data_IF_351171776354
#
_entry.id   IF_351171776354
#
_cell.length_a   1.000
_cell.length_b   1.000
_cell.length_c   1.000
_cell.angle_alpha   90.00
_cell.angle_beta   90.00
_cell.angle_gamma   90.00
#
_symmetry.space_group_name_H-M   'P 1'
#
loop_
_entity.id
_entity.type
_entity.pdbx_description
1 polymer ?
#
# COMPACT_ATOMS: atom_id res chain seq x y z
N UNK A 1 3.21 20.43 11.57
CA UNK A 1 3.78 20.59 10.38
C UNK A 1 4.39 19.07 9.93
N UNK A 2 3.59 18.23 8.72
CA UNK A 2 4.78 16.97 8.45
C UNK A 2 5.90 17.12 7.82
N UNK A 3 6.86 16.56 8.14
CA UNK A 3 8.23 16.89 7.93
C UNK A 3 8.56 15.51 6.70
N UNK A 4 9.85 15.90 5.98
CA UNK A 4 10.27 15.09 4.95
C UNK A 4 11.77 15.13 4.78
N UNK A 5 12.00 14.30 4.94
CA UNK A 5 13.71 14.20 4.94
C UNK A 5 14.23 13.61 3.37
N UNK A 6 15.02 14.82 3.32
CA UNK A 6 15.44 14.75 1.84
C UNK A 6 16.95 14.12 1.91
N UNK A 7 17.61 13.78 1.02
CA UNK A 7 18.89 13.46 0.50
C UNK A 7 19.72 14.33 0.41
N UNK A 8 21.16 14.37 1.03
CA UNK A 8 21.77 16.11 1.17
C UNK A 8 22.09 16.25 -0.64
N UNK A 9 21.94 15.08 -1.43
CA UNK A 9 22.18 15.11 -2.93
C UNK A 9 21.25 15.51 -3.97
N UNK A 10 19.78 15.75 -3.51
CA UNK A 10 18.34 16.23 -3.54
C UNK A 10 18.27 17.57 -2.88
N UNK A 11 19.28 17.78 -1.83
CA UNK A 11 18.44 19.22 -0.99
C UNK A 11 18.41 20.55 -2.01
N UNK A 12 19.00 20.50 -3.16
CA UNK A 12 18.82 21.64 -3.81
C UNK A 12 18.19 21.46 -5.11
N UNK A 13 17.32 20.60 -5.23
CA UNK A 13 16.45 20.49 -6.44
C UNK A 13 15.30 21.22 -6.71
N UNK A 14 14.34 21.35 -7.33
CA UNK A 14 13.38 21.99 -7.30
C UNK A 14 12.58 21.06 -6.83
N UNK A 15 12.36 19.93 -6.58
CA UNK A 15 11.60 19.15 -5.95
C UNK A 15 11.20 19.27 -4.56
N UNK A 16 12.76 19.79 -4.31
CA UNK A 16 12.50 20.12 -2.17
C UNK A 16 12.01 21.85 -2.48
N UNK A 17 12.06 22.15 -3.33
CA UNK A 17 11.36 23.69 -3.20
C UNK A 17 9.78 23.25 -3.21
N UNK A 18 9.74 22.61 -4.38
CA UNK A 18 7.62 22.34 -4.06
C UNK A 18 7.48 21.94 -2.93
N UNK A 19 8.31 20.58 -2.01
CA UNK A 19 7.44 20.04 -1.00
C UNK A 19 7.43 21.28 0.05
N UNK A 20 8.20 22.24 0.12
CA UNK A 20 8.20 23.49 0.67
C UNK A 20 6.89 24.49 0.67
N UNK A 21 6.75 24.46 -0.61
CA UNK A 21 5.82 25.47 -1.24
C UNK A 21 4.77 24.62 -0.65
N UNK A 22 3.97 22.83 -0.76
CA UNK A 22 2.85 22.15 -0.42
C UNK A 22 3.20 22.46 1.19
N UNK A 23 3.68 23.28 1.86
CA UNK A 23 3.46 23.27 3.48
C UNK A 23 4.18 21.89 4.05
N UNK A 24 5.13 21.47 3.55
CA UNK A 24 6.04 20.67 4.40
C UNK A 24 7.35 20.90 4.55
N UNK A 25 7.78 20.60 5.56
CA UNK A 25 9.15 21.25 6.55
C UNK A 25 10.10 19.94 5.76
N UNK A 26 11.24 20.62 5.56
CA UNK A 26 11.91 19.35 4.85
C UNK A 26 13.53 19.64 5.45
N UNK A 27 13.79 18.39 6.05
CA UNK A 27 15.40 18.80 6.19
C UNK A 27 15.94 17.60 6.14
N UNK A 28 17.37 18.19 5.77
CA UNK A 28 18.54 17.70 4.77
C UNK A 28 19.17 16.30 5.81
N UNK A 29 19.16 15.55 5.05
CA UNK A 29 19.91 14.68 5.80
C UNK A 29 20.70 13.42 4.77
N UNK A 30 21.73 12.98 4.92
CA UNK A 30 22.24 11.91 4.00
C UNK A 30 21.89 10.46 4.17
N UNK A 31 21.30 10.02 3.06
CA UNK A 31 20.47 8.73 3.02
C UNK A 31 21.29 7.48 2.12
N UNK A 32 21.49 6.74 3.50
CA UNK A 32 22.39 4.83 2.30
C UNK A 32 21.29 4.68 1.03
N UNK A 33 20.15 5.07 1.20
CA UNK A 33 19.13 4.65 0.30
C UNK A 33 17.98 5.65 -0.32
N UNK A 34 18.05 5.85 -1.28
CA UNK A 34 16.43 6.54 -1.99
C UNK A 34 17.04 8.02 -1.29
N UNK A 35 15.98 8.98 -1.86
CA UNK A 35 15.82 10.21 -2.39
C UNK A 35 15.41 11.06 -1.05
N UNK A 36 13.82 10.61 -0.48
CA UNK A 36 13.36 11.79 0.22
C UNK A 36 12.52 10.09 1.22
N UNK A 37 12.07 10.67 2.16
CA UNK A 37 11.52 9.69 3.36
C UNK A 37 10.28 10.96 3.74
N UNK A 38 8.97 10.18 3.62
CA UNK A 38 8.07 10.95 3.88
C UNK A 38 7.21 9.80 5.26
N UNK A 39 7.10 9.54 6.25
CA UNK A 39 6.40 8.88 7.27
C UNK A 39 7.20 7.98 7.19
N UNK A 40 6.21 6.63 7.03
CA UNK A 40 7.00 5.28 6.35
C UNK A 40 7.63 5.01 5.07
N UNK A 41 7.00 6.68 4.32
CA UNK A 41 7.24 5.99 2.78
C UNK A 41 9.34 6.21 2.28
N UNK A 42 9.72 5.35 1.66
CA UNK A 42 11.39 5.66 1.41
C UNK A 42 10.88 5.89 -0.26
N UNK A 43 11.41 7.05 -1.06
CA UNK A 43 10.97 7.57 -1.92
C UNK A 43 12.55 7.53 -2.77
N UNK A 44 12.36 7.10 -4.41
CA UNK A 44 13.82 6.75 -5.16
C UNK A 44 12.99 7.79 -6.49
N UNK A 45 13.61 9.30 -6.77
CA UNK A 45 13.18 9.76 -7.80
C UNK A 45 13.89 9.27 -8.89
N UNK A 46 13.33 9.40 -9.62
CA UNK A 46 14.32 8.78 -11.53
C UNK A 46 13.35 9.31 -12.36
N UNK A 47 14.24 10.44 -13.33
CA UNK A 47 13.83 10.57 -14.19
C UNK A 47 13.07 9.67 -15.76
N UNK A 48 12.14 10.00 -16.23
CA UNK A 48 11.66 8.66 -17.33
C UNK A 48 12.68 8.33 -18.08
N UNK A 49 13.78 9.43 -18.31
CA UNK A 49 14.95 8.80 -19.17
C UNK A 49 15.80 8.14 -18.21
N UNK A 50 16.16 8.47 -17.00
CA UNK A 50 16.97 7.63 -16.24
C UNK A 50 16.16 5.81 -16.01
N UNK A 51 15.17 5.82 -15.60
CA UNK A 51 14.58 4.53 -15.70
C UNK A 51 14.78 3.58 -16.74
N UNK A 52 14.42 4.43 -18.23
CA UNK A 52 14.67 3.70 -19.13
C UNK A 52 16.12 2.80 -19.56
N UNK A 53 16.90 4.44 -18.58
CA UNK A 53 18.69 3.43 -19.11
C UNK A 53 18.89 2.71 -18.03
N UNK A 54 18.30 2.76 -17.10
CA UNK A 54 18.18 1.55 -16.12
C UNK A 54 17.68 0.25 -16.73
N UNK A 55 16.94 0.41 -16.74
CA UNK A 55 16.43 -1.13 -17.29
C UNK A 55 17.24 -1.76 -18.60
N UNK A 56 17.60 -1.02 -19.46
CA UNK A 56 19.00 -1.09 -20.37
C UNK A 56 20.08 -1.37 -20.15
N UNK A 57 20.71 -0.78 -18.73
CA UNK A 57 22.03 -1.53 -18.36
C UNK A 57 21.83 -2.54 -17.18
N UNK A 58 20.49 -2.80 -16.78
CA UNK A 58 20.54 -3.66 -15.72
C UNK A 58 20.63 -3.37 -14.55
N UNK A 59 20.79 -1.98 -14.18
CA UNK A 59 21.26 -1.41 -12.63
C UNK A 59 19.74 -1.75 -12.07
N UNK A 60 18.62 -1.29 -12.91
CA UNK A 60 17.14 -1.25 -12.14
C UNK A 60 17.05 -2.32 -11.11
N UNK A 61 17.06 -3.27 -11.27
CA UNK A 61 17.11 -4.71 -10.46
C UNK A 61 17.88 -4.64 -8.97
N UNK A 62 19.37 -4.08 -8.98
CA UNK A 62 20.24 -3.83 -7.95
C UNK A 62 19.45 -2.71 -7.19
N UNK A 63 19.30 -1.82 -7.99
CA UNK A 63 18.79 -0.38 -7.17
C UNK A 63 17.79 -0.81 -6.31
N UNK A 64 16.37 -1.43 -6.75
CA UNK A 64 15.55 -1.95 -6.39
C UNK A 64 15.74 -2.98 -5.23
N UNK A 65 16.30 -4.03 -4.78
CA UNK A 65 17.36 -5.21 -4.31
C UNK A 65 17.29 -4.24 -2.77
N UNK A 66 18.12 -2.54 -3.38
CA UNK A 66 18.57 -2.16 -2.21
C UNK A 66 17.50 -1.60 -1.39
N UNK A 67 16.47 -0.84 -2.13
CA UNK A 67 15.75 -0.17 -1.80
C UNK A 67 14.84 -1.06 -0.80
N UNK A 68 14.31 -2.38 -1.34
CA UNK A 68 13.01 -3.11 -0.94
C UNK A 68 13.95 -3.47 0.70
N UNK A 69 15.12 -3.68 0.60
CA UNK A 69 15.66 -4.29 1.87
C UNK A 69 16.39 -2.65 3.06
N UNK A 70 15.84 -1.85 2.58
CA UNK A 70 15.43 -0.34 3.84
C UNK A 70 14.78 -0.52 5.08
N UNK A 71 13.15 -1.64 5.00
CA UNK A 71 12.64 -1.82 6.04
C UNK A 71 11.51 -0.75 6.20
N UNK A 72 11.63 0.22 5.19
CA UNK A 72 10.23 1.13 4.55
C UNK A 72 9.52 0.56 3.98
N UNK A 73 8.75 1.16 3.44
CA UNK A 73 7.67 1.11 2.64
C UNK A 73 8.28 1.54 1.00
N UNK A 74 8.93 1.27 0.38
CA UNK A 74 10.06 1.89 -0.86
C UNK A 74 9.15 2.14 -2.02
N UNK A 75 8.98 3.38 -2.53
CA UNK A 75 8.39 3.37 -3.89
C UNK A 75 9.08 4.23 -5.10
N UNK A 76 9.98 3.92 -6.33
CA UNK A 76 10.21 4.50 -7.58
C UNK A 76 9.03 5.56 -8.14
N UNK A 77 9.56 6.92 -7.85
CA UNK A 77 8.75 7.96 -8.73
C UNK A 77 9.66 7.93 -10.05
N UNK A 78 8.47 7.69 -11.48
CA UNK A 78 8.76 8.00 -12.66
C UNK A 78 8.86 9.53 -12.65
N UNK A 79 9.31 10.42 -13.04
CA UNK A 79 8.92 11.63 -13.62
C UNK A 79 9.63 11.75 -14.97
N UNK A 80 8.24 12.19 -15.76
CA UNK A 80 8.57 13.12 -16.68
C UNK A 80 7.37 11.73 -17.91
N UNK A 81 7.58 11.76 -19.72
CA UNK A 81 6.85 10.50 -20.31
C UNK A 81 7.59 9.44 -20.32
N UNK A 82 7.10 8.64 -19.96
CA UNK A 82 8.40 7.24 -20.04
C UNK A 82 7.96 6.62 -21.60
N UNK A 83 6.79 6.68 -22.13
CA UNK A 83 6.75 6.38 -23.49
C UNK A 83 7.38 6.47 -24.60
N UNK A 84 7.74 8.44 -24.38
CA UNK A 84 8.35 9.26 -25.37
C UNK A 84 9.83 9.18 -24.82
N UNK A 85 9.93 8.28 -23.89
CA UNK A 85 11.30 7.94 -23.19
C UNK A 85 11.86 6.92 -23.85
N UNK A 86 11.04 5.84 -23.82
CA UNK A 86 11.06 4.58 -24.47
C UNK A 86 11.25 4.46 -25.98
N UNK A 87 10.70 5.36 -26.56
CA UNK A 87 10.62 5.46 -28.12
C UNK A 87 11.94 5.92 -28.53
N UNK A 88 12.33 7.17 -27.93
CA UNK A 88 13.99 7.72 -28.06
C UNK A 88 14.94 6.41 -27.81
N UNK A 89 14.80 5.46 -27.23
CA UNK A 89 16.03 4.66 -27.02
C UNK A 89 15.03 3.17 -27.81
N UNK A 90 14.38 3.00 -28.76
CA UNK A 90 13.91 1.87 -29.18
C UNK A 90 13.80 0.86 -28.25
N UNK A 91 13.04 0.81 -26.78
CA UNK A 91 13.03 0.02 -25.87
C UNK A 91 11.44 -0.04 -26.11
N UNK A 92 11.31 -1.50 -26.06
CA UNK A 92 10.08 -2.06 -26.33
C UNK A 92 9.06 -1.75 -25.09
N UNK A 93 7.73 -1.65 -24.98
CA UNK A 93 6.84 -1.10 -24.09
C UNK A 93 6.91 -2.48 -22.91
N UNK A 94 6.91 -4.03 -23.72
CA UNK A 94 6.87 -4.83 -22.44
C UNK A 94 8.28 -4.97 -21.98
N UNK A 95 9.20 -4.56 -22.34
CA UNK A 95 10.32 -4.42 -21.50
C UNK A 95 10.05 -3.42 -20.34
N UNK A 96 9.16 -2.29 -20.16
CA UNK A 96 8.59 -1.48 -19.33
C UNK A 96 8.18 -2.01 -18.43
N UNK A 97 7.01 -2.77 -19.09
CA UNK A 97 5.87 -3.47 -18.00
C UNK A 97 6.56 -4.44 -17.18
N UNK A 98 7.33 -5.39 -17.84
CA UNK A 98 7.74 -6.57 -17.43
C UNK A 98 8.89 -5.87 -16.11
N UNK A 99 9.46 -5.08 -16.50
CA UNK A 99 10.24 -3.94 -15.19
C UNK A 99 9.62 -3.87 -13.91
N UNK A 100 8.24 -3.19 -14.48
CA UNK A 100 7.40 -2.40 -13.13
C UNK A 100 6.73 -3.92 -12.62
N UNK A 101 6.35 -4.67 -13.72
CA UNK A 101 6.30 -5.90 -12.57
C UNK A 101 7.08 -6.44 -11.77
N UNK A 102 8.02 -6.66 -12.13
CA UNK A 102 9.29 -6.84 -11.18
C UNK A 102 9.85 -6.21 -10.42
N UNK A 103 9.82 -4.94 -10.28
CA UNK A 103 9.93 -4.37 -9.07
C UNK A 103 9.01 -4.03 -7.89
N UNK A 104 7.06 -4.38 -9.00
CA UNK A 104 6.14 -4.61 -7.66
C UNK A 104 6.27 -5.84 -7.02
N UNK A 105 6.53 -7.04 -7.42
CA UNK A 105 6.55 -8.20 -6.93
C UNK A 105 7.29 -8.62 -5.79
N UNK A 106 8.53 -7.43 -6.25
CA UNK A 106 9.93 -6.95 -5.10
C UNK A 106 8.79 -6.23 -3.93
N UNK A 107 7.97 -5.92 -3.89
CA UNK A 107 7.14 -4.45 -2.75
C UNK A 107 7.17 -3.73 -2.75
N UNK A 108 7.73 -2.98 -4.32
CA UNK A 108 8.38 -1.28 -4.39
C UNK A 108 6.86 -1.02 -5.35
N UNK A 109 6.50 -0.02 -4.71
CA UNK A 109 5.00 0.85 -5.50
C UNK A 109 6.17 1.34 -6.54
N UNK A 110 4.87 1.90 -7.43
CA UNK A 110 5.43 2.59 -8.66
C UNK A 110 4.40 3.82 -8.60
N UNK A 111 5.14 4.96 -8.99
CA UNK A 111 4.36 6.81 -8.93
C UNK A 111 5.04 6.80 -10.21
N UNK A 112 4.37 7.65 -10.99
CA UNK A 112 4.16 8.41 -11.83
C UNK A 112 3.89 9.88 -11.69
N UNK A 113 5.06 10.92 -12.05
CA UNK A 113 4.66 11.89 -11.92
C UNK A 113 5.01 12.82 -13.07
N UNK A 114 4.92 13.89 -13.52
CA UNK A 114 4.72 14.51 -14.91
C UNK A 114 6.09 15.75 -14.45
N UNK A 115 6.16 16.41 -13.88
CA UNK A 115 7.06 17.08 -13.34
C UNK A 115 7.83 17.05 -11.68
N UNK A 116 8.62 17.91 -11.45
CA UNK A 116 9.22 18.47 -10.08
C UNK A 116 8.37 18.64 -9.44
N UNK A 117 7.29 19.62 -9.88
CA UNK A 117 6.28 20.24 -9.18
C UNK A 117 5.21 18.96 -8.34
N UNK A 118 4.43 18.12 -9.08
CA UNK A 118 4.43 17.38 -8.76
C UNK A 118 4.39 15.77 -8.09
N UNK A 119 5.85 15.66 -8.42
CA UNK A 119 6.83 14.94 -7.22
C UNK A 119 6.69 15.69 -6.12
N UNK A 120 7.08 16.86 -5.58
CA UNK A 120 7.25 17.22 -4.82
C UNK A 120 5.86 17.35 -3.65
N UNK A 121 4.69 18.05 -4.42
CA UNK A 121 3.50 17.54 -3.79
C UNK A 121 3.06 16.24 -3.82
N UNK A 122 3.59 15.08 -4.63
CA UNK A 122 3.36 13.81 -4.25
C UNK A 122 4.05 13.64 -2.51
N UNK A 123 5.33 13.66 -2.59
CA UNK A 123 5.62 13.31 -1.84
C UNK A 123 5.31 14.01 0.23
N UNK A 124 5.09 15.27 0.12
CA UNK A 124 4.40 16.22 0.96
C UNK A 124 3.04 15.11 1.31
N UNK A 125 2.57 15.41 0.48
CA UNK A 125 1.19 14.17 0.96
C UNK A 125 1.25 13.20 1.49
N UNK A 126 2.16 12.02 1.00
CA UNK A 126 2.79 11.32 1.55
C UNK A 126 3.08 11.19 3.09
N UNK A 127 3.79 12.40 3.32
CA UNK A 127 4.44 13.24 4.72
C UNK A 127 3.38 13.03 5.04
N UNK A 128 2.04 13.63 4.97
CA UNK A 128 0.51 14.04 5.65
C UNK A 128 -0.36 13.30 5.97
N UNK A 129 -0.10 12.04 5.45
CA UNK A 129 -0.96 11.14 5.05
C UNK A 129 -0.58 10.12 6.64
N UNK A 130 0.99 9.81 6.01
CA UNK A 130 1.75 9.21 7.65
C UNK A 130 1.74 9.83 8.88
N UNK A 131 0.84 11.05 9.06
CA UNK A 131 0.91 11.76 10.23
C UNK A 131 -0.62 11.69 11.04
N UNK A 132 -1.48 11.10 9.73
CA UNK A 132 -2.77 10.49 9.75
C UNK A 132 -3.36 9.58 10.34
N UNK A 133 -2.41 8.55 10.45
CA UNK A 133 -2.64 6.68 10.51
C UNK A 133 -2.66 6.53 11.88
N UNK A 134 -2.47 7.82 12.78
CA UNK A 134 -2.61 6.90 14.06
C UNK A 134 -4.08 6.95 14.29
N UNK A 135 -4.88 7.04 13.43
CA UNK A 135 -6.66 7.03 13.68
C UNK A 135 -6.82 5.32 12.76
N UNK A 136 -6.63 4.36 13.57
CA UNK A 136 -6.84 3.03 12.47
C UNK A 136 -7.31 2.89 11.22
N UNK A 137 -7.36 1.58 10.95
CA UNK A 137 -7.34 0.99 9.67
C UNK A 137 -9.38 1.52 9.68
N UNK A 138 -9.57 2.66 9.21
CA UNK A 138 -10.90 2.82 8.42
C UNK A 138 -11.01 2.15 7.55
N UNK A 139 -11.77 1.03 7.65
CA UNK A 139 -12.81 0.33 6.34
C UNK A 139 -13.34 1.88 5.84
N UNK A 140 -13.18 2.33 4.73
CA UNK A 140 -14.21 3.44 4.30
C UNK A 140 -15.76 3.04 4.44
N UNK A 141 -16.55 3.66 5.25
CA UNK A 141 -17.96 3.61 5.17
C UNK A 141 -18.03 4.39 4.21
N UNK A 142 -18.88 4.13 3.10
CA UNK A 142 -19.54 4.95 2.54
C UNK A 142 -20.52 6.15 3.80
N UNK A 143 -20.04 7.60 3.16
CA UNK A 143 -21.14 8.44 3.82
C UNK A 143 -22.61 8.03 3.70
N UNK A 144 -23.74 8.21 4.64
CA UNK A 144 -24.64 7.67 4.40
C UNK A 144 -24.81 6.09 4.45
N UNK A 145 -24.45 5.00 4.44
CA UNK A 145 -24.21 3.61 5.09
C UNK A 145 -25.46 3.66 5.86
N UNK A 146 -26.89 3.10 5.32
CA UNK A 146 -27.94 2.46 5.92
C UNK A 146 -27.51 1.40 6.85
N UNK A 147 -27.75 1.64 8.20
CA UNK A 147 -27.28 0.97 9.09
C UNK A 147 -27.20 0.00 9.17
N UNK A 148 -28.50 -1.03 8.31
CA UNK A 148 -28.74 -2.18 7.95
C UNK A 148 -27.64 -2.74 7.15
N UNK A 149 -26.94 -2.21 6.39
CA UNK A 149 -26.21 -2.11 5.20
C UNK A 149 -24.25 -2.52 6.08
N UNK A 150 -24.65 -1.57 7.08
CA UNK A 150 -23.24 -1.77 8.15
C UNK A 150 -23.44 -3.26 8.48
N UNK A 151 -24.70 -3.34 8.99
CA UNK A 151 -24.84 -4.78 10.15
C UNK A 151 -24.53 -5.72 8.78
N UNK A 152 -24.82 -6.15 7.55
CA UNK A 152 -24.84 -7.40 6.64
C UNK A 152 -23.48 -7.42 6.31
N UNK A 153 -22.43 -5.94 6.35
CA UNK A 153 -20.84 -6.07 5.71
C UNK A 153 -20.20 -6.42 7.16
N UNK A 154 -20.65 -6.16 8.38
CA UNK A 154 -20.01 -6.76 9.23
C UNK A 154 -20.05 -8.21 9.68
N UNK A 155 -21.39 -8.78 9.46
CA UNK A 155 -21.43 -10.61 9.55
C UNK A 155 -20.76 -10.93 8.26
N UNK A 156 -21.09 -10.25 6.70
CA UNK A 156 -20.21 -11.15 5.73
C UNK A 156 -18.81 -11.18 5.79
N UNK A 157 -18.32 -10.18 6.74
CA UNK A 157 -17.04 -10.31 7.28
C UNK A 157 -16.45 -11.55 7.74
N UNK A 158 -17.38 -11.98 8.62
CA UNK A 158 -17.05 -13.36 8.60
C UNK A 158 -16.93 -14.97 7.88
N UNK A 159 -15.78 -15.70 8.35
CA UNK A 159 -15.43 -17.49 7.52
C UNK A 159 -16.64 -17.90 7.30
N UNK A 160 -16.95 -17.88 5.79
CA UNK A 160 -18.08 -18.50 5.19
C UNK A 160 -19.80 -18.15 5.36
N UNK A 161 -19.86 -16.51 5.85
CA UNK A 161 -20.95 -16.02 5.70
C UNK A 161 -20.72 -15.25 4.22
N UNK A 162 -21.83 -15.05 3.55
CA UNK A 162 -22.29 -14.28 2.41
C UNK A 162 -23.00 -13.15 2.63
N UNK A 163 -23.34 -11.99 1.69
CA UNK A 163 -24.23 -11.35 1.96
C UNK A 163 -26.05 -11.68 2.34
N UNK A 164 -26.39 -12.86 1.40
CA UNK A 164 -27.65 -13.63 1.81
C UNK A 164 -27.38 -14.08 3.05
N UNK A 165 -26.42 -15.14 3.36
CA UNK A 165 -26.66 -15.44 4.77
C UNK A 165 -26.61 -14.16 5.85
N UNK A 166 -25.81 -13.54 5.46
CA UNK A 166 -26.06 -12.23 6.77
C UNK A 166 -27.06 -11.45 6.83
N UNK A 167 -27.88 -11.15 5.91
CA UNK A 167 -29.29 -10.98 5.65
C UNK A 167 -30.45 -11.95 6.44
N UNK A 168 -29.77 -13.19 6.31
CA UNK A 168 -31.23 -14.20 6.47
C UNK A 168 -30.99 -14.05 8.40
N UNK A 169 -29.73 -14.13 8.61
CA UNK A 169 -29.20 -13.88 10.04
C UNK A 169 -29.66 -12.79 10.42
N UNK A 170 -29.67 -11.61 10.41
CA UNK A 170 -30.28 -10.50 10.83
C UNK A 170 -31.73 -10.87 10.58
N UNK A 171 -32.45 -11.06 9.41
CA UNK A 171 -33.74 -11.52 9.71
C UNK A 171 -34.29 -12.21 11.05
N UNK A 172 -33.31 -13.01 10.95
CA UNK A 172 -33.83 -14.11 12.55
C UNK A 172 -33.34 -13.96 13.81
N UNK A 173 -32.49 -12.82 13.97
CA UNK A 173 -31.72 -12.32 15.38
C UNK A 173 -32.06 -11.22 15.88
N UNK A 174 -32.34 -10.31 14.62
CA UNK A 174 -32.38 -8.74 14.72
C UNK A 174 -31.12 -8.01 14.62
N UNK A 175 -30.12 -8.27 15.01
CA UNK A 175 -28.56 -7.53 15.03
C UNK A 175 -27.68 -8.65 14.99
N UNK A 176 -26.72 -7.59 14.63
CA UNK A 176 -25.55 -9.01 14.67
C UNK A 176 -24.90 -9.42 15.84
N UNK A 177 -25.02 -8.51 17.06
CA UNK A 177 -24.82 -8.69 18.45
C UNK A 177 -25.38 -10.13 18.83
N UNK A 178 -26.63 -10.58 18.64
CA UNK A 178 -27.67 -11.54 19.16
C UNK A 178 -27.47 -12.39 17.95
N UNK A 179 -27.21 -12.24 16.66
CA UNK A 179 -26.81 -13.32 15.84
C UNK A 179 -25.66 -13.83 16.31
N UNK A 180 -24.51 -13.29 16.46
CA UNK A 180 -23.25 -13.65 17.76
C UNK A 180 -23.21 -14.41 18.29
N UNK A 181 -24.16 -14.00 19.15
CA UNK A 181 -24.19 -14.92 20.64
C UNK A 181 -25.16 -16.10 20.26
N UNK A 182 -25.40 -16.49 19.30
CA UNK A 182 -26.28 -17.76 18.50
C UNK A 182 -25.39 -18.54 17.23
N UNK A 183 -23.87 -17.64 17.37
CA UNK A 183 -23.25 -18.50 15.54
C UNK A 183 -23.26 -19.99 15.72
N UNK A 184 -23.42 -20.78 17.18
CA UNK A 184 -23.36 -22.20 16.75
C UNK A 184 -24.65 -22.97 16.21
N UNK A 185 -25.34 -22.19 16.04
CA UNK A 185 -26.84 -22.62 15.63
C UNK A 185 -26.90 -22.21 14.17
N UNK A 186 -26.07 -21.35 13.33
CA UNK A 186 -26.30 -20.66 12.22
C UNK A 186 -26.42 -22.22 11.15
N UNK A 187 -26.44 -21.94 9.97
CA UNK A 187 -27.01 -23.22 8.82
C UNK A 187 -25.90 -23.20 8.32
N UNK A 188 -24.57 -23.13 8.74
CA UNK A 188 -23.54 -23.40 8.37
C UNK A 188 -22.74 -24.50 8.25
N UNK A 189 -21.71 -25.03 7.57
CA UNK A 189 -21.14 -26.30 7.76
C UNK A 189 -20.23 -26.64 8.89
N UNK A 190 -19.81 -27.35 9.35
CA UNK A 190 -18.73 -27.58 10.94
C UNK A 190 -17.61 -26.63 10.63
N UNK A 191 -17.09 -26.57 9.10
CA UNK A 191 -16.07 -26.20 9.03
C UNK A 191 -15.93 -24.73 9.23
N UNK A 192 -17.17 -24.00 8.98
CA UNK A 192 -17.37 -22.52 8.35
C UNK A 192 -17.52 -22.33 10.13
N UNK A 193 -18.14 -23.12 10.79
CA UNK A 193 -18.73 -22.63 12.15
C UNK A 193 -17.20 -22.45 13.11
N UNK A 194 -16.14 -23.57 12.50
CA UNK A 194 -15.20 -23.95 13.19
C UNK A 194 -14.16 -22.57 13.10
N UNK A 195 -14.04 -22.24 11.96
CA UNK A 195 -12.96 -20.79 11.39
C UNK A 195 -14.19 -19.46 12.38
N UNK A 196 -15.44 -19.65 12.44
CA UNK A 196 -15.90 -18.24 12.85
C UNK A 196 -15.75 -18.65 14.56
N UNK A 197 -15.65 -20.00 14.82
CA UNK A 197 -15.46 -19.79 16.65
C UNK A 197 -14.12 -18.92 16.61
N UNK A 198 -12.74 -19.19 16.00
CA UNK A 198 -11.41 -18.83 15.97
C UNK A 198 -11.44 -17.54 15.67
N UNK A 199 -12.37 -17.14 15.02
CA UNK A 199 -12.17 -15.63 14.94
C UNK A 199 -12.92 -14.58 16.00
N UNK A 200 -14.10 -15.52 16.63
CA UNK A 200 -14.83 -14.88 17.86
C UNK A 200 -14.23 -15.05 19.15
N UNK A 201 -13.38 -16.67 19.54
CA UNK A 201 -13.12 -16.79 20.90
C UNK A 201 -12.03 -16.62 21.12
N UNK A 202 -10.88 -16.77 19.88
CA UNK A 202 -9.37 -17.08 19.92
C UNK A 202 -9.65 -18.26 19.92
N UNK A 203 -7.81 -18.76 19.36
CA UNK A 203 -7.34 -20.09 19.42
C UNK A 203 -6.58 -19.84 20.81
N UNK A 204 -7.06 -21.19 22.15
CA UNK A 204 -5.99 -21.47 23.04
C UNK A 204 -5.06 -21.99 22.63
N UNK A 205 -5.00 -22.39 21.33
CA UNK A 205 -3.81 -23.44 20.71
C UNK A 205 -2.87 -23.10 19.72
N UNK A 206 -1.53 -22.73 20.24
CA UNK A 206 -0.70 -22.55 20.00
C UNK A 206 -0.06 -22.28 18.71
N UNK A 207 0.44 -21.63 18.33
CA UNK A 207 1.44 -20.99 16.82
C UNK A 207 2.27 -22.52 16.36
N UNK A 208 1.01 -22.95 15.42
CA UNK A 208 1.86 -23.38 14.66
C UNK A 208 2.37 -22.38 13.32
N UNK A 209 3.60 -23.15 13.33
CA UNK A 209 4.17 -22.44 12.72
C UNK A 209 3.31 -22.61 10.68
N UNK A 210 3.12 -21.60 10.36
CA UNK A 210 2.23 -21.66 8.77
C UNK A 210 3.82 -21.67 7.75
N UNK A 211 4.06 -22.96 7.81
CA UNK A 211 5.33 -22.86 6.76
C UNK A 211 5.07 -22.44 5.34
N UNK A 212 5.34 -21.23 5.56
CA UNK A 212 5.42 -20.67 4.03
C UNK A 212 5.91 -21.22 2.67
N UNK A 213 6.91 -22.23 2.91
CA UNK A 213 7.85 -22.64 2.15
C UNK A 213 7.24 -23.63 0.83
N UNK A 214 5.98 -23.75 0.95
CA UNK A 214 4.86 -24.30 -0.24
C UNK A 214 4.13 -23.11 -1.28
N UNK A 215 4.91 -21.73 -0.96
CA UNK A 215 4.57 -20.66 -1.45
C UNK A 215 5.53 -20.60 -2.90
N UNK A 216 6.56 -20.92 -2.76
CA UNK A 216 7.81 -20.35 -3.80
C UNK A 216 7.96 -21.56 -3.98
#
# INVERSE_FOLDING_TARGET
>A
LSQVIADSREYRTDVVKYIKEAGCQVVQKQLEVGDYIAGYFLFERKSSHDFISSIVDGRLFDQASRLSSSGQRPVIIIEGDIWRAADLRDVHQNAILGAELAITRMGIGVLYTRSPEQTGYAVCLAARQAGRENKGIRIPHSKGADLRRLQIEFLSSLPGVGIKTAEQLLRRYGSPLRAIQNYRSWPLSDRSLAKIRRVLEGSEEGEGETDLSAFF
#
